data_IF_843755078876
#
_entry.id   IF_843755078876
#
_cell.length_a   1.000
_cell.length_b   1.000
_cell.length_c   1.000
_cell.angle_alpha   90.00
_cell.angle_beta   90.00
_cell.angle_gamma   90.00
#
_symmetry.space_group_name_H-M   'P 1'
#
loop_
_entity.id
_entity.type
_entity.pdbx_description
1 polymer ?
#
# COMPACT_ATOMS: atom_id res chain seq x y z
N UNK A 1 4.80 2.18 7.24
CA UNK A 1 5.51 3.80 7.94
C UNK A 1 5.13 3.68 9.39
N UNK A 2 6.07 3.66 9.98
CA UNK A 2 6.22 4.29 11.98
C UNK A 2 5.26 5.43 11.65
N UNK A 3 4.85 5.96 12.74
CA UNK A 3 3.86 7.53 12.29
C UNK A 3 4.89 7.82 13.19
N UNK A 4 6.10 8.49 12.10
CA UNK A 4 7.21 9.54 13.11
C UNK A 4 6.73 10.72 13.67
N UNK A 5 5.33 10.97 12.80
CA UNK A 5 5.05 12.63 13.85
C UNK A 5 4.72 12.30 14.97
N UNK A 6 3.76 11.29 15.30
CA UNK A 6 3.26 10.79 16.73
C UNK A 6 4.84 11.04 17.84
N UNK A 7 5.57 10.66 17.02
CA UNK A 7 7.32 10.34 17.77
C UNK A 7 7.54 12.31 18.30
N UNK A 8 6.96 12.38 17.00
CA UNK A 8 7.95 14.10 17.04
C UNK A 8 7.06 14.83 17.59
N UNK A 9 5.81 14.51 17.86
CA UNK A 9 4.60 15.38 18.15
C UNK A 9 5.04 15.20 20.02
N UNK A 10 5.20 13.80 20.18
CA UNK A 10 5.15 13.45 21.51
C UNK A 10 6.17 14.10 22.41
N UNK A 11 7.29 14.17 21.38
CA UNK A 11 8.99 14.78 21.88
C UNK A 11 8.77 16.27 22.25
N UNK A 12 8.35 17.26 21.27
CA UNK A 12 7.89 18.45 21.49
C UNK A 12 7.03 18.70 22.59
N UNK A 13 5.69 17.66 22.56
CA UNK A 13 4.99 18.15 24.08
C UNK A 13 6.13 17.93 25.52
N UNK A 14 6.64 17.14 25.42
CA UNK A 14 7.37 16.54 26.58
C UNK A 14 8.47 17.68 26.68
N UNK A 15 9.11 18.45 25.33
CA UNK A 15 10.44 19.65 25.78
C UNK A 15 9.31 20.99 25.92
N UNK A 16 7.87 20.54 26.04
CA UNK A 16 6.96 22.09 26.09
C UNK A 16 6.74 21.75 27.48
N UNK A 17 7.02 20.28 28.56
CA UNK A 17 6.62 20.54 29.77
C UNK A 17 5.25 19.60 29.88
N UNK A 18 4.82 19.55 29.13
CA UNK A 18 3.81 18.81 29.28
C UNK A 18 3.30 16.98 29.29
N UNK A 19 2.95 16.28 30.70
CA UNK A 19 2.91 15.23 31.03
C UNK A 19 2.49 14.33 29.85
N UNK A 20 2.82 13.59 29.47
CA UNK A 20 2.32 12.25 28.43
C UNK A 20 1.71 11.36 29.02
N UNK A 21 0.57 10.80 28.53
CA UNK A 21 -0.20 10.39 28.26
C UNK A 21 0.27 8.42 27.95
N UNK A 22 -0.19 7.39 28.90
CA UNK A 22 0.37 6.47 28.35
C UNK A 22 -0.60 6.09 27.15
N UNK A 23 0.17 4.96 26.17
CA UNK A 23 -0.37 4.71 25.09
C UNK A 23 -1.63 3.99 25.23
N UNK A 24 -2.83 3.94 24.67
CA UNK A 24 -3.88 3.22 25.31
C UNK A 24 -3.82 2.06 24.70
N UNK A 25 -3.59 1.82 23.42
CA UNK A 25 -3.67 0.50 22.78
C UNK A 25 -1.96 0.32 22.29
N UNK A 26 -1.30 -0.70 22.51
CA UNK A 26 0.10 -0.99 22.32
C UNK A 26 0.55 -1.98 21.12
N UNK A 27 1.53 -1.66 20.45
CA UNK A 27 1.92 -2.60 19.31
C UNK A 27 1.64 -4.40 20.03
N UNK A 28 1.96 -4.59 21.30
CA UNK A 28 1.75 -5.61 21.78
C UNK A 28 -0.01 -5.88 22.20
N UNK A 29 -0.43 -5.62 22.69
CA UNK A 29 -2.15 -5.54 22.16
C UNK A 29 -2.51 -5.91 20.99
N UNK A 30 -1.98 -5.51 20.15
CA UNK A 30 -2.44 -5.60 18.92
C UNK A 30 -1.95 -7.24 18.21
N UNK A 31 -0.20 -7.43 18.64
CA UNK A 31 0.11 -8.90 18.80
C UNK A 31 -0.59 -10.18 18.96
N UNK A 32 -1.01 -9.65 20.04
CA UNK A 32 -2.08 -10.53 21.18
C UNK A 32 -3.46 -10.52 19.90
N UNK A 33 -4.13 -9.36 19.86
CA UNK A 33 -5.52 -9.67 18.96
C UNK A 33 -5.29 -10.75 17.69
N UNK A 34 -4.08 -10.29 16.81
CA UNK A 34 -4.18 -10.81 16.22
C UNK A 34 -3.18 -12.31 16.07
N UNK A 35 -2.92 -12.79 17.10
CA UNK A 35 -2.74 -14.58 17.53
C UNK A 35 -3.75 -14.91 17.72
N UNK A 36 -4.63 -14.26 18.43
CA UNK A 36 -6.05 -14.62 18.59
C UNK A 36 -7.09 -14.90 17.09
N UNK A 37 -6.80 -13.70 16.29
CA UNK A 37 -7.64 -13.99 14.95
C UNK A 37 -7.10 -14.87 14.18
N UNK A 38 -5.75 -15.41 14.18
CA UNK A 38 -4.97 -16.19 13.16
C UNK A 38 -5.90 -17.73 13.79
N UNK A 39 -6.31 -18.02 15.39
CA UNK A 39 -7.19 -19.78 15.08
C UNK A 39 -8.75 -19.33 14.81
N UNK A 40 -9.07 -18.52 14.70
CA UNK A 40 -10.11 -17.67 14.25
C UNK A 40 -10.90 -18.07 13.40
N UNK A 41 -12.37 -17.65 12.66
CA UNK A 41 -12.78 -17.78 11.25
C UNK A 41 -12.11 -16.33 9.94
N UNK A 42 -11.96 -15.44 11.14
CA UNK A 42 -11.17 -14.05 10.46
C UNK A 42 -10.32 -14.47 9.39
N UNK A 43 -9.27 -15.65 9.98
CA UNK A 43 -8.11 -15.78 9.13
C UNK A 43 -8.44 -16.71 7.80
N UNK A 44 -9.55 -17.47 7.99
CA UNK A 44 -10.21 -18.19 7.09
C UNK A 44 -10.96 -17.53 6.07
N UNK A 45 -12.10 -16.45 6.71
CA UNK A 45 -12.37 -15.75 5.81
C UNK A 45 -11.46 -14.80 4.55
N UNK A 46 -10.28 -14.27 5.07
CA UNK A 46 -9.09 -13.86 4.35
C UNK A 46 -8.58 -14.90 3.81
N UNK A 47 -8.29 -15.53 3.83
CA UNK A 47 -7.59 -17.14 3.17
C UNK A 47 -8.91 -17.16 2.04
N UNK A 48 -9.88 -17.45 1.92
CA UNK A 48 -10.80 -17.95 1.15
C UNK A 48 -11.13 -16.87 0.11
N UNK A 49 -11.29 -15.39 0.80
CA UNK A 49 -10.73 -14.31 -0.01
C UNK A 49 -9.67 -14.04 -1.26
N UNK A 50 -8.35 -14.10 -1.11
CA UNK A 50 -7.76 -14.33 -1.73
C UNK A 50 -7.34 -15.63 -2.77
N UNK A 51 -8.00 -16.69 -1.99
CA UNK A 51 -8.26 -17.51 -2.82
C UNK A 51 -9.21 -17.23 -4.09
N UNK A 52 -10.22 -16.50 -3.63
CA UNK A 52 -11.43 -16.40 -4.83
C UNK A 52 -10.44 -15.03 -5.98
N UNK A 53 -9.74 -14.13 -5.44
CA UNK A 53 -8.38 -13.38 -6.09
C UNK A 53 -8.26 -13.73 -7.53
N UNK A 54 -7.20 -15.05 -6.67
CA UNK A 54 -6.12 -15.37 -7.65
C UNK A 54 -5.95 -16.83 -7.86
N UNK A 55 -7.50 -17.82 -7.78
CA UNK A 55 -7.69 -18.27 -8.34
C UNK A 55 -7.45 -18.72 -9.71
N UNK A 56 -7.80 -17.75 -10.31
CA UNK A 56 -8.13 -17.15 -11.96
C UNK A 56 -7.11 -16.10 -12.14
N UNK A 57 -6.29 -15.38 -11.60
CA UNK A 57 -5.18 -14.86 -11.84
C UNK A 57 -4.03 -15.41 -12.62
N UNK A 58 -3.53 -15.46 -14.09
CA UNK A 58 -2.49 -15.90 -14.48
C UNK A 58 -1.53 -16.13 -14.48
N UNK A 59 -1.07 -15.81 -13.28
CA UNK A 59 0.51 -15.74 -12.66
C UNK A 59 0.88 -14.00 -12.32
N UNK A 60 2.28 -14.61 -11.80
CA UNK A 60 2.51 -13.00 -11.36
C UNK A 60 2.97 -12.58 -12.97
N UNK A 61 3.21 -11.04 -12.94
CA UNK A 61 3.61 -10.13 -14.04
C UNK A 61 5.01 -9.49 -13.63
N UNK A 62 5.74 -10.10 -14.07
CA UNK A 62 7.41 -9.60 -13.82
C UNK A 62 7.22 -8.43 -14.79
N UNK A 63 8.24 -7.46 -14.92
CA UNK A 63 8.85 -7.28 -15.89
C UNK A 63 10.15 -7.64 -16.87
N UNK A 64 9.75 -8.32 -18.15
CA UNK A 64 10.60 -9.11 -18.85
C UNK A 64 11.98 -7.74 -19.09
N UNK A 65 13.20 -8.63 -18.71
CA UNK A 65 14.49 -7.45 -18.51
C UNK A 65 14.76 -7.72 -20.50
N UNK A 66 15.12 -6.31 -21.03
CA UNK A 66 15.28 -6.57 -22.38
C UNK A 66 16.77 -7.12 -22.47
N UNK A 67 17.58 -7.44 -21.53
CA UNK A 67 18.77 -8.02 -21.26
C UNK A 67 18.68 -9.31 -20.15
N UNK A 68 19.45 -10.24 -20.81
CA UNK A 68 19.78 -11.41 -19.11
C UNK A 68 21.21 -11.09 -19.07
N UNK A 69 21.82 -10.46 -18.23
CA UNK A 69 23.03 -9.85 -17.45
C UNK A 69 23.46 -10.15 -15.68
N UNK A 70 24.04 -10.10 -15.26
CA UNK A 70 24.52 -10.35 -14.31
C UNK A 70 24.31 -9.40 -13.83
N UNK A 71 24.04 -9.55 -11.82
CA UNK A 71 22.91 -8.19 -11.78
C UNK A 71 23.53 -7.04 -11.43
N UNK A 72 23.03 -6.05 -11.23
CA UNK A 72 23.37 -4.37 -11.55
C UNK A 72 25.08 -4.46 -10.78
N UNK A 73 25.81 -4.12 -10.43
CA UNK A 73 26.87 -3.48 -9.51
C UNK A 73 27.07 -2.24 -8.87
N UNK A 74 25.74 -1.42 -9.61
CA UNK A 74 25.74 -0.15 -8.85
C UNK A 74 23.78 -0.40 -8.85
N UNK A 75 23.62 0.84 -7.53
CA UNK A 75 22.42 1.01 -7.60
C UNK A 75 21.70 1.78 -8.63
N UNK A 76 20.73 1.54 -9.11
CA UNK A 76 19.84 1.99 -10.33
C UNK A 76 18.63 3.10 -10.06
N UNK A 77 19.21 4.33 -9.63
CA UNK A 77 18.10 5.02 -9.02
C UNK A 77 17.86 5.77 -10.49
N UNK A 78 16.50 6.35 -10.55
CA UNK A 78 15.93 7.31 -11.70
C UNK A 78 14.98 8.25 -11.49
N UNK A 79 14.68 9.01 -11.25
CA UNK A 79 14.15 10.23 -10.82
C UNK A 79 13.59 10.81 -12.23
N UNK A 80 12.42 10.28 -12.32
CA UNK A 80 11.52 11.44 -13.53
C UNK A 80 10.40 12.04 -12.97
N UNK A 81 10.58 13.66 -13.19
CA UNK A 81 9.70 14.75 -13.21
C UNK A 81 8.78 14.97 -14.36
N UNK A 82 7.60 15.13 -14.20
CA UNK A 82 6.43 15.75 -14.91
C UNK A 82 5.55 16.04 -14.01
N UNK A 83 5.30 17.07 -14.99
CA UNK A 83 4.11 18.31 -14.56
C UNK A 83 2.70 17.71 -14.99
N UNK A 84 2.12 16.58 -14.28
CA UNK A 84 0.41 16.61 -14.16
C UNK A 84 -0.25 17.66 -13.26
N UNK A 85 -1.49 17.78 -14.21
CA UNK A 85 -2.13 18.73 -13.12
C UNK A 85 -2.69 18.10 -12.11
N UNK A 86 -2.40 18.07 -11.16
CA UNK A 86 -2.84 17.69 -9.80
C UNK A 86 -4.98 18.22 -9.71
N UNK A 87 -5.13 19.26 -9.95
CA UNK A 87 -6.50 19.92 -10.25
C UNK A 87 -7.29 18.00 -11.08
N UNK A 88 -6.55 18.36 -12.19
CA UNK A 88 -7.38 17.87 -13.13
C UNK A 88 -7.91 16.11 -12.95
N UNK A 89 -6.79 15.50 -12.10
CA UNK A 89 -6.38 14.45 -11.53
C UNK A 89 -7.73 14.28 -10.30
N UNK A 90 -7.97 15.71 -9.51
CA UNK A 90 -8.63 15.35 -8.38
C UNK A 90 -10.11 15.65 -8.94
N UNK A 91 -10.18 16.37 -10.17
CA UNK A 91 -11.64 16.62 -10.76
C UNK A 91 -12.16 15.31 -11.14
N UNK A 92 -11.61 14.59 -11.82
CA UNK A 92 -11.28 13.38 -12.49
C UNK A 92 -11.75 11.76 -11.23
N UNK A 93 -11.05 11.83 -10.73
CA UNK A 93 -10.77 10.89 -9.35
C UNK A 93 -12.31 11.45 -8.59
N UNK A 94 -12.90 12.75 -8.09
CA UNK A 94 -14.06 13.15 -7.37
C UNK A 94 -15.48 12.68 -8.37
N UNK A 95 -15.11 13.20 -10.01
CA UNK A 95 -16.53 12.75 -11.20
C UNK A 95 -16.75 11.16 -11.44
N UNK A 96 -15.52 10.25 -10.68
CA UNK A 96 -15.92 9.09 -10.83
C UNK A 96 -15.87 8.28 -9.49
N UNK A 97 -15.96 8.61 -8.60
CA UNK A 97 -15.69 8.54 -7.21
C UNK A 97 -15.41 7.48 -6.95
N UNK A 98 -13.94 7.57 -7.22
CA UNK A 98 -12.71 6.68 -6.97
C UNK A 98 -11.48 8.13 -6.25
N UNK A 99 -10.40 7.65 -5.49
CA UNK A 99 -9.17 7.81 -5.05
C UNK A 99 -8.10 8.28 -5.84
N UNK A 100 -7.28 9.22 -5.56
CA UNK A 100 -6.28 9.46 -6.44
C UNK A 100 -5.24 7.90 -6.31
N UNK A 101 -4.74 7.34 -5.46
CA UNK A 101 -4.00 5.78 -4.86
C UNK A 101 -4.89 4.93 -6.25
N UNK A 102 -5.94 4.79 -6.32
CA UNK A 102 -6.96 3.91 -7.13
C UNK A 102 -6.28 4.16 -8.60
N UNK A 103 -6.60 5.80 -8.78
CA UNK A 103 -6.51 6.17 -10.19
C UNK A 103 -4.91 5.76 -10.54
N UNK A 104 -3.79 6.10 -9.31
CA UNK A 104 -2.60 6.00 -10.06
C UNK A 104 -1.86 4.40 -9.78
N UNK A 105 -2.67 3.68 -8.76
CA UNK A 105 -2.47 2.08 -8.92
C UNK A 105 -3.12 1.60 -10.34
N UNK A 106 -4.23 1.81 -10.81
CA UNK A 106 -4.36 1.14 -12.06
C UNK A 106 -3.88 1.61 -12.99
N UNK A 107 -3.35 3.05 -13.03
CA UNK A 107 -3.16 3.63 -14.56
C UNK A 107 -1.47 2.95 -14.34
N UNK A 108 -0.51 2.70 -13.24
CA UNK A 108 0.27 1.66 -13.10
C UNK A 108 0.29 0.46 -13.46
N UNK A 109 -0.91 -0.50 -13.10
CA UNK A 109 -1.59 -1.82 -13.43
C UNK A 109 -1.79 -1.84 -14.66
N UNK A 110 -2.43 -1.11 -15.56
CA UNK A 110 -2.57 -0.91 -16.99
C UNK A 110 -1.38 -0.72 -17.77
N UNK A 111 -0.44 0.15 -17.47
CA UNK A 111 1.15 0.41 -18.39
C UNK A 111 1.75 -0.82 -18.47
N UNK A 112 1.47 -1.69 -16.65
CA UNK A 112 2.31 -3.20 -16.62
C UNK A 112 2.24 -4.14 -17.56
N UNK A 113 0.76 -4.44 -17.16
CA UNK A 113 -0.03 -5.15 -18.17
C UNK A 113 0.18 -4.92 -19.67
N UNK A 114 0.42 -3.92 -20.23
CA UNK A 114 0.29 -3.10 -21.67
C UNK A 114 1.73 -3.61 -22.14
N UNK A 115 2.92 -3.08 -21.22
CA UNK A 115 4.10 -3.24 -21.61
C UNK A 115 4.44 -5.36 -21.40
N UNK A 116 3.74 -5.89 -21.02
CA UNK A 116 3.83 -7.35 -21.24
C UNK A 116 2.98 -8.40 -22.06
N UNK A 117 1.70 -7.22 -22.59
CA UNK A 117 1.23 -8.13 -24.11
C UNK A 117 -0.11 -8.18 -22.95
N UNK A 118 -0.12 -8.17 -21.71
CA UNK A 118 -1.37 -8.78 -20.99
C UNK A 118 -2.68 -7.88 -20.76
N UNK A 119 -3.90 -8.23 -21.03
CA UNK A 119 -4.85 -7.49 -20.42
C UNK A 119 -5.15 -7.51 -18.68
N UNK A 120 -4.33 -8.14 -17.59
CA UNK A 120 -3.94 -8.22 -16.52
C UNK A 120 -2.95 -7.58 -15.82
N UNK A 121 -2.37 -7.20 -14.52
CA UNK A 121 -1.26 -7.35 -13.90
C UNK A 121 -1.27 -7.83 -12.33
N UNK A 122 -0.69 -8.35 -12.01
CA UNK A 122 -0.12 -8.36 -10.38
C UNK A 122 0.74 -7.73 -10.19
N UNK A 123 0.76 -6.58 -9.31
CA UNK A 123 1.50 -6.38 -8.16
C UNK A 123 1.76 -5.90 -6.80
N UNK A 124 2.26 -5.15 -6.21
CA UNK A 124 1.64 -4.86 -4.89
C UNK A 124 2.10 -3.24 -4.60
N UNK A 125 1.06 -3.52 -3.57
CA UNK A 125 1.23 -1.61 -2.99
C UNK A 125 1.25 -1.65 -1.51
N UNK A 126 1.79 -0.94 -0.86
CA UNK A 126 1.57 -0.82 0.78
C UNK A 126 0.07 -0.21 1.44
N UNK A 127 -0.23 -0.31 2.39
CA UNK A 127 -1.25 -0.43 3.29
C UNK A 127 -0.59 0.55 5.05
N UNK A 128 -1.34 1.73 5.15
CA UNK A 128 -0.78 1.88 6.32
C UNK A 128 -1.45 0.91 7.92
N UNK A 129 -2.14 0.06 7.79
CA UNK A 129 -2.48 -1.19 8.64
C UNK A 129 -3.40 -0.16 9.92
N UNK A 130 -4.02 0.59 9.56
CA UNK A 130 -4.54 1.52 10.50
C UNK A 130 -6.45 1.85 10.70
N UNK A 131 -6.70 0.33 10.12
CA UNK A 131 -8.36 0.49 9.88
C UNK A 131 -9.24 0.44 11.47
N UNK A 132 -8.59 -0.29 12.54
CA UNK A 132 -8.79 0.23 13.74
C UNK A 132 -8.67 1.44 14.36
N UNK A 133 -9.36 1.94 14.87
CA UNK A 133 -9.18 3.51 15.63
C UNK A 133 -8.74 3.73 16.72
N UNK A 134 -8.91 2.47 17.22
CA UNK A 134 -7.58 2.24 18.90
C UNK A 134 -5.65 2.05 17.73
N UNK A 135 -5.70 1.82 17.01
CA UNK A 135 -4.39 2.25 16.31
C UNK A 135 -3.75 3.27 15.60
N UNK A 136 -4.82 4.56 16.11
CA UNK A 136 -4.90 5.70 15.13
C UNK A 136 -3.26 6.10 16.28
N UNK A 137 -3.07 5.87 17.63
CA UNK A 137 -1.82 6.54 17.68
C UNK A 137 -0.74 5.56 18.51
N UNK A 138 -1.41 4.53 17.86
CA UNK A 138 -0.36 3.33 18.33
C UNK A 138 1.29 3.66 17.72
N UNK A 139 2.17 3.64 18.70
CA UNK A 139 3.29 3.53 18.06
C UNK A 139 3.73 2.06 17.52
N UNK A 140 4.35 2.04 16.14
CA UNK A 140 4.64 0.78 15.72
C UNK A 140 4.83 0.44 14.62
N UNK A 141 5.40 -0.90 13.59
CA UNK A 141 5.32 -0.92 12.49
C UNK A 141 4.00 -1.65 12.17
N UNK A 142 2.74 -1.04 11.63
CA UNK A 142 1.59 -1.56 11.04
C UNK A 142 1.86 -1.96 9.59
N UNK A 143 2.31 -1.36 9.08
CA UNK A 143 2.56 -1.03 7.19
C UNK A 143 2.27 -2.48 6.95
N UNK A 144 1.12 -2.80 5.92
CA UNK A 144 1.43 -4.10 5.05
C UNK A 144 1.60 -3.70 3.57
N UNK A 145 2.03 -4.99 3.40
CA UNK A 145 2.12 -5.39 1.90
C UNK A 145 0.66 -6.29 1.56
N UNK A 146 0.17 -5.07 0.55
CA UNK A 146 -1.04 -5.92 -0.23
C UNK A 146 -0.92 -6.26 -1.67
N UNK A 147 -1.45 -7.52 -2.04
CA UNK A 147 -1.29 -7.36 -3.72
C UNK A 147 -2.65 -6.66 -3.95
N UNK A 148 -1.96 -6.41 -5.99
CA UNK A 148 -3.36 -5.77 -6.44
C UNK A 148 -3.23 -6.62 -7.75
N UNK A 149 -4.46 -7.07 -8.14
CA UNK A 149 -4.75 -8.04 -8.92
C UNK A 149 -5.69 -6.68 -10.36
N UNK A 150 -5.14 -6.47 -11.09
CA UNK A 150 -5.62 -5.34 -12.48
C UNK A 150 -6.12 -6.17 -13.88
N UNK A 151 -6.99 -5.88 -13.48
CA UNK A 151 -7.63 -6.32 -14.47
C UNK A 151 -8.66 -5.45 -15.58
N UNK A 152 -7.90 -5.29 -17.22
CA UNK A 152 -8.23 -4.28 -17.71
C UNK A 152 -8.31 -4.85 -19.07
N UNK A 153 -9.11 -5.71 -18.91
CA UNK A 153 -10.30 -6.71 -20.24
C UNK A 153 -11.29 -6.10 -20.43
N UNK A 154 -12.09 -5.19 -19.86
CA UNK A 154 -13.01 -4.59 -19.99
C UNK A 154 -12.95 -2.97 -20.27
N UNK A 155 -13.94 -2.08 -20.19
CA UNK A 155 -13.67 -0.13 -20.01
C UNK A 155 -12.31 -0.07 -18.88
N UNK A 156 -12.10 0.74 -19.18
CA UNK A 156 -11.22 1.96 -18.20
C UNK A 156 -12.42 1.65 -16.78
N UNK A 157 -13.40 2.00 -16.88
CA UNK A 157 -13.99 2.45 -15.70
C UNK A 157 -14.37 1.08 -14.93
N UNK A 158 -14.53 0.03 -15.57
CA UNK A 158 -14.56 -1.49 -14.82
C UNK A 158 -13.16 -1.65 -14.14
N UNK A 159 -12.13 -1.44 -14.84
CA UNK A 159 -10.94 -1.75 -14.01
C UNK A 159 -10.50 -0.46 -12.78
N UNK A 160 -10.69 0.71 -13.02
CA UNK A 160 -11.02 1.62 -11.82
C UNK A 160 -11.66 0.62 -10.79
N UNK A 161 -12.89 0.78 -11.28
CA UNK A 161 -13.97 0.42 -10.04
C UNK A 161 -13.41 -1.01 -9.54
N UNK A 162 -13.27 -1.94 -10.31
CA UNK A 162 -12.77 -3.29 -9.59
C UNK A 162 -11.14 -3.17 -9.01
N UNK A 163 -9.80 -2.50 -9.32
CA UNK A 163 -9.13 -2.12 -8.29
C UNK A 163 -9.85 -1.29 -7.10
N UNK A 164 -10.30 -0.23 -6.94
CA UNK A 164 -11.30 0.58 -5.94
C UNK A 164 -11.82 -0.84 -5.15
N UNK A 165 -12.71 -1.37 -5.55
CA UNK A 165 -13.47 -2.79 -4.62
C UNK A 165 -11.92 -3.57 -4.42
N UNK A 166 -11.29 -4.08 -4.69
CA UNK A 166 -10.08 -5.10 -4.41
C UNK A 166 -9.20 -4.29 -3.17
N UNK A 167 -8.96 -3.00 -3.39
CA UNK A 167 -8.31 -2.55 -2.43
C UNK A 167 -8.91 -2.51 -1.07
N UNK A 168 -10.12 -2.29 -1.24
CA UNK A 168 -11.05 -1.93 0.17
C UNK A 168 -11.62 -3.18 0.83
N UNK A 169 -11.65 -4.26 0.21
CA UNK A 169 -12.02 -5.81 0.33
C UNK A 169 -10.27 -6.51 1.11
N UNK A 170 -8.65 -6.30 0.50
CA UNK A 170 -7.48 -6.51 0.42
C UNK A 170 -7.27 -5.71 2.10
N UNK A 171 -7.86 -4.52 2.38
CA UNK A 171 -7.64 -3.85 3.65
C UNK A 171 -8.41 -4.21 4.38
N UNK A 172 -9.64 -4.82 4.14
CA UNK A 172 -10.73 -5.59 5.27
C UNK A 172 -10.23 -6.90 5.67
N UNK A 173 -9.22 -7.73 4.73
CA UNK A 173 -8.42 -8.78 4.99
C UNK A 173 -6.71 -9.13 5.19
N UNK A 174 -6.20 -7.87 5.68
CA UNK A 174 -5.41 -8.02 5.70
C UNK A 174 -4.17 -8.64 7.08
N UNK A 175 -5.04 -9.25 7.64
CA UNK A 175 -4.56 -10.53 8.68
C UNK A 175 -4.12 -11.30 7.89
N UNK A 176 -4.21 -11.81 6.55
CA UNK A 176 -3.70 -12.93 5.70
C UNK A 176 -2.42 -12.51 5.13
N UNK A 177 -1.33 -12.47 5.40
CA UNK A 177 0.06 -11.97 5.31
C UNK A 177 0.19 -12.06 3.74
N UNK A 178 0.71 -11.08 2.99
CA UNK A 178 1.63 -11.45 1.42
C UNK A 178 2.56 -12.35 1.13
N UNK A 179 2.86 -13.03 2.48
CA UNK A 179 4.38 -13.78 2.21
C UNK A 179 3.61 -15.19 2.30
N UNK A 180 2.05 -14.99 2.78
CA UNK A 180 1.28 -16.68 2.83
C UNK A 180 0.56 -16.75 1.20
N UNK A 181 0.16 -15.41 0.81
CA UNK A 181 -0.52 -15.50 -0.19
C UNK A 181 0.64 -15.17 -1.16
N UNK A 182 1.83 -15.38 -1.44
CA UNK A 182 3.05 -15.34 -2.34
C UNK A 182 3.47 -16.66 -2.28
N UNK A 183 3.50 -17.72 -1.54
CA UNK A 183 3.79 -18.85 -1.38
C UNK A 183 2.88 -19.91 -1.88
N UNK A 184 1.64 -19.35 -1.78
CA UNK A 184 0.10 -20.10 -1.65
C UNK A 184 -0.16 -20.16 -3.29
N UNK A 185 -0.05 -18.79 -3.75
CA UNK A 185 -0.63 -18.86 -5.29
C UNK A 185 0.36 -18.71 -6.13
N UNK A 186 1.56 -19.14 -5.82
CA UNK A 186 3.07 -18.70 -6.63
C UNK A 186 3.13 -17.14 -7.54
N UNK A 187 2.62 -16.50 -6.40
CA UNK A 187 3.00 -15.33 -7.03
C UNK A 187 4.41 -14.24 -6.30
N UNK A 188 4.98 -13.75 -7.61
CA UNK A 188 5.84 -12.94 -7.33
C UNK A 188 5.79 -11.39 -8.11
N UNK A 189 6.07 -10.74 -7.15
CA UNK A 189 5.23 -9.48 -7.22
C UNK A 189 6.99 -8.47 -7.09
N UNK A 190 7.77 -8.46 -8.52
CA UNK A 190 8.88 -7.64 -8.70
C UNK A 190 8.51 -6.38 -8.44
N UNK A 191 7.38 -5.65 -8.86
CA UNK A 191 6.69 -4.24 -8.69
C UNK A 191 6.16 -3.75 -7.83
N UNK A 192 6.19 -2.50 -7.00
CA UNK A 192 5.59 -1.95 -5.85
C UNK A 192 5.22 -0.78 -6.30
N UNK A 193 3.65 -0.33 -6.16
CA UNK A 193 3.39 1.35 -6.27
C UNK A 193 3.25 1.62 -5.00
N UNK A 194 3.48 2.92 -4.62
CA UNK A 194 3.43 3.90 -3.15
C UNK A 194 2.53 4.83 -3.70
N UNK A 195 1.81 5.00 -3.28
CA UNK A 195 1.14 6.58 -3.50
C UNK A 195 1.31 6.96 -2.27
N UNK A 196 1.72 8.10 -2.29
CA UNK A 196 1.93 8.80 -0.83
C UNK A 196 1.14 10.14 -0.34
N UNK A 197 1.12 10.62 -1.69
CA UNK A 197 -0.42 11.52 -1.84
C UNK A 197 0.59 12.89 -0.93
N UNK A 198 -0.34 14.50 -0.30
CA UNK A 198 -0.19 15.19 0.50
C UNK A 198 0.51 15.33 1.49
N UNK A 199 0.49 13.57 1.93
CA UNK A 199 0.71 13.37 3.42
C UNK A 199 2.06 13.61 4.12
N UNK A 200 3.04 14.60 3.13
CA UNK A 200 4.87 14.19 4.02
C UNK A 200 4.67 15.76 4.22
N UNK A 201 3.88 16.41 5.06
CA UNK A 201 4.38 17.19 5.76
C UNK A 201 5.21 17.19 6.92
N UNK A 202 5.95 17.13 7.18
CA UNK A 202 6.86 16.61 8.25
C UNK A 202 6.79 17.88 9.53
N UNK A 203 5.61 18.31 10.12
CA UNK A 203 6.47 19.07 11.69
C UNK A 203 7.36 18.58 12.08
N UNK A 204 8.31 19.63 11.70
CA UNK A 204 9.66 19.77 12.47
C UNK A 204 9.90 20.32 13.89
N UNK A 205 10.48 19.31 14.23
CA UNK A 205 11.20 19.53 15.45
C UNK A 205 11.62 20.35 16.13
N UNK A 206 11.20 21.71 16.78
CA UNK A 206 11.47 23.09 16.35
C UNK A 206 12.62 23.92 16.10
N UNK A 207 12.84 23.56 14.89
CA UNK A 207 13.58 23.87 13.99
C UNK A 207 13.29 23.48 12.08
N UNK A 208 13.27 24.53 11.70
CA UNK A 208 13.40 24.63 9.93
C UNK A 208 14.69 23.82 9.91
N UNK A 209 14.27 22.54 8.88
CA UNK A 209 15.28 21.85 8.29
C UNK A 209 15.19 22.62 6.81
N UNK A 210 15.85 22.70 6.50
CA UNK A 210 16.28 22.94 4.89
C UNK A 210 16.37 21.96 4.02
N UNK A 211 14.90 22.09 3.01
CA UNK A 211 15.23 20.66 2.42
C UNK A 211 16.20 21.28 1.33
N UNK A 212 17.16 20.29 1.53
CA UNK A 212 18.15 20.13 0.14
C UNK A 212 17.52 19.67 -1.32
N UNK A 213 17.66 20.56 -2.11
CA UNK A 213 16.91 20.49 -3.19
C UNK A 213 18.18 19.28 -4.06
#
# INVERSE_FOLDING_TARGET
MVHLWLIINDINRAYSGEKLEPEGYTSYDLALDNRDALAGDIYKNAENYYKSVFEHAGGSISFYPDKNGAAPTAELYHRETRSISVQDVKEFCKKHGITENVFFISAFGITLGKYNFKKDAVFTTIYHGRNDSRLSETVGMLVKTLPVFCDFSGTAKDCLSGVQKQLIDSMNNDIYPFSQISHEFDIKADAMVIYQGDNFAFDTIGGEYAQEE
#
